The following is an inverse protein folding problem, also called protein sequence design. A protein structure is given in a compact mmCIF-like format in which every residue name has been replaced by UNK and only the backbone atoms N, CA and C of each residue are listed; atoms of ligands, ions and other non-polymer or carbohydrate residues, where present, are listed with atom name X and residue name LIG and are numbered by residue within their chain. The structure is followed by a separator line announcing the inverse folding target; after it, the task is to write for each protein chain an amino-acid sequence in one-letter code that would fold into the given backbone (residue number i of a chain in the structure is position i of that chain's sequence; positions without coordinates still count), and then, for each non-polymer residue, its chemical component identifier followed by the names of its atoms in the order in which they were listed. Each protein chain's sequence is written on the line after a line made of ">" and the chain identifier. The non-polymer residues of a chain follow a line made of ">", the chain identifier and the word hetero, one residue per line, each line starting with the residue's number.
data_IF_850770943533
#
_entry.id   IF_850770943533
#
_cell.length_a   1.000
_cell.length_b   1.000
_cell.length_c   1.000
_cell.angle_alpha   90.00
_cell.angle_beta   90.00
_cell.angle_gamma   90.00
#
_symmetry.space_group_name_H-M   'P 1'
#
loop_
_entity.id
_entity.type
_entity.pdbx_description
1 polymer ?
#
# COMPACT_ATOMS: atom_id res chain seq x y z
N UNK A 1 -0.25 -4.74 4.64
CA UNK A 1 0.90 -3.40 4.67
C UNK A 1 -0.17 -2.38 5.23
N UNK A 2 0.35 -1.38 6.41
CA UNK A 2 -0.57 -0.39 6.65
C UNK A 2 0.33 0.92 6.47
N UNK A 3 -0.25 1.70 6.08
CA UNK A 3 0.33 2.68 5.57
C UNK A 3 -0.56 4.14 6.40
N UNK A 4 0.43 4.93 7.05
CA UNK A 4 0.36 6.29 7.93
C UNK A 4 0.32 7.49 7.54
N UNK A 5 -0.26 8.38 7.77
CA UNK A 5 -0.20 10.10 7.50
C UNK A 5 -1.57 10.95 7.06
N UNK A 6 -1.07 11.48 6.64
CA UNK A 6 -2.32 12.73 5.95
C UNK A 6 -2.72 12.10 4.27
N UNK A 7 -3.44 10.78 4.79
CA UNK A 7 -3.33 9.80 3.71
C UNK A 7 -5.08 9.86 2.84
N UNK A 8 -5.96 10.71 3.57
CA UNK A 8 -7.61 11.31 3.27
C UNK A 8 -7.54 11.14 1.35
N UNK A 9 -6.39 11.98 0.85
CA UNK A 9 -6.57 12.05 -0.78
C UNK A 9 -7.39 11.03 -1.33
N UNK A 10 -8.33 11.37 -2.21
CA UNK A 10 -9.28 10.46 -2.83
C UNK A 10 -8.62 9.69 -4.32
N UNK A 11 -7.37 10.70 -4.30
CA UNK A 11 -6.01 10.17 -5.14
C UNK A 11 -5.70 8.87 -5.18
N UNK A 12 -5.34 8.62 -3.93
CA UNK A 12 -4.61 7.45 -3.37
C UNK A 12 -4.99 6.24 -3.54
N UNK A 13 -6.06 5.96 -3.28
CA UNK A 13 -6.52 4.63 -2.99
C UNK A 13 -6.13 3.92 -4.58
N UNK A 14 -6.94 4.77 -5.68
CA UNK A 14 -6.83 4.54 -6.98
C UNK A 14 -4.85 4.64 -7.62
N UNK A 15 -3.95 5.33 -6.94
CA UNK A 15 -2.66 5.36 -7.43
C UNK A 15 -2.38 4.17 -6.69
N UNK A 16 -2.76 3.40 -5.78
CA UNK A 16 -2.09 2.28 -5.25
C UNK A 16 -1.90 1.60 -5.82
N UNK A 17 -3.62 1.30 -6.59
CA UNK A 17 -3.80 0.16 -7.26
C UNK A 17 -3.58 0.17 -8.88
N UNK A 18 -3.08 1.10 -9.00
CA UNK A 18 -2.61 1.50 -10.34
C UNK A 18 -1.30 0.79 -10.36
N UNK A 19 -0.26 1.22 -9.56
CA UNK A 19 1.07 1.33 -9.16
C UNK A 19 1.19 -0.22 -8.69
N UNK A 20 0.47 -1.25 -7.79
CA UNK A 20 0.44 -2.08 -7.81
C UNK A 20 0.95 -3.34 -9.21
N UNK A 21 -0.93 -3.16 -9.90
CA UNK A 21 -0.82 -3.31 -11.47
C UNK A 21 0.04 -3.00 -12.12
N UNK A 22 0.54 -1.77 -12.15
CA UNK A 22 1.67 -1.36 -12.94
C UNK A 22 3.48 -2.07 -12.74
N UNK A 23 3.21 -2.53 -11.22
CA UNK A 23 4.55 -3.69 -10.87
C UNK A 23 4.06 -5.45 -10.92
N UNK A 24 3.21 -5.48 -11.07
CA UNK A 24 2.36 -6.68 -11.37
C UNK A 24 2.07 -7.68 -10.52
N UNK A 25 1.91 -6.72 -9.17
CA UNK A 25 1.44 -6.80 -8.04
C UNK A 25 -0.22 -7.55 -7.60
N UNK A 26 -0.61 -8.51 -6.96
CA UNK A 26 -1.51 -8.50 -6.31
C UNK A 26 -1.81 -7.72 -5.27
N UNK A 27 -3.12 -7.11 -5.00
CA UNK A 27 -3.19 -5.96 -3.89
C UNK A 27 -4.83 -6.46 -3.54
N UNK A 28 -5.16 -6.03 -2.16
CA UNK A 28 -6.31 -5.75 -2.05
C UNK A 28 -6.51 -4.78 -0.73
N UNK A 29 -7.31 -3.92 -1.06
CA UNK A 29 -7.34 -2.83 0.13
C UNK A 29 -8.15 -2.92 1.48
N UNK A 30 -8.26 -3.36 2.34
CA UNK A 30 -9.02 -3.91 3.62
C UNK A 30 -9.36 -2.62 4.18
N UNK A 31 -9.12 -1.80 3.90
CA UNK A 31 -9.59 0.07 4.87
C UNK A 31 -9.06 1.24 4.44
N UNK A 32 -9.51 1.85 4.13
CA UNK A 32 -9.02 3.81 3.65
C UNK A 32 -9.58 4.37 4.80
N UNK A 33 -9.12 5.25 5.38
CA UNK A 33 -9.22 6.22 6.52
C UNK A 33 -8.09 7.23 6.20
N UNK A 34 -8.70 8.70 7.02
CA UNK A 34 -8.12 9.79 6.45
C UNK A 34 -7.22 9.82 7.09
N UNK A 35 -6.01 8.65 8.36
CA UNK A 35 -5.11 8.95 8.95
C UNK A 35 -4.45 7.56 9.03
N UNK A 36 -4.76 6.75 7.87
CA UNK A 36 -4.91 5.75 7.45
C UNK A 36 -5.06 4.53 6.51
N UNK A 37 -4.44 3.82 5.82
CA UNK A 37 -4.48 3.19 4.84
C UNK A 37 -3.87 1.30 4.76
N UNK A 38 -4.68 0.51 5.32
CA UNK A 38 -4.68 -1.15 5.42
C UNK A 38 -4.65 -1.75 3.81
N UNK A 39 -4.07 -2.45 3.33
CA UNK A 39 -3.84 -3.31 2.14
C UNK A 39 -3.11 -4.73 2.26
N UNK A 40 -4.00 -5.79 1.85
CA UNK A 40 -2.93 -7.00 1.27
C UNK A 40 -2.32 -6.91 0.29
N UNK A 41 -0.81 -7.13 0.55
CA UNK A 41 -0.03 -7.26 -0.88
C UNK A 41 0.59 -8.96 -1.43
N UNK A 42 0.78 -9.15 -2.25
CA UNK A 42 1.39 -10.67 -2.92
C UNK A 42 1.83 -10.69 -3.87
N UNK A 43 3.17 -10.83 -4.10
CA UNK A 43 4.08 -11.04 -4.92
C UNK A 43 5.79 -11.10 -5.05
N UNK A 44 6.26 -11.16 -5.53
CA UNK A 44 8.15 -11.03 -5.31
C UNK A 44 8.19 -10.30 -4.44
N UNK A 45 9.25 -10.39 -3.63
CA UNK A 45 9.58 -9.51 -2.29
C UNK A 45 10.16 -8.35 -2.85
N UNK A 46 11.26 -7.93 -3.76
CA UNK A 46 11.68 -7.41 -4.29
C UNK A 46 11.16 -6.43 -4.97
N UNK A 47 9.44 -6.57 -5.29
CA UNK A 47 8.43 -5.93 -6.30
C UNK A 47 7.29 -5.32 -4.79
N UNK A 48 7.40 -5.96 -4.21
CA UNK A 48 6.77 -5.47 -2.73
C UNK A 48 7.58 -4.20 -2.25
N UNK A 49 9.14 -4.37 -2.35
CA UNK A 49 9.59 -3.21 -1.47
C UNK A 49 9.75 -2.07 -2.60
N UNK A 50 9.84 -1.94 -3.64
CA UNK A 50 9.16 -1.45 -4.87
C UNK A 50 7.98 -0.40 -4.48
N UNK A 51 7.28 -2.01 -4.28
CA UNK A 51 5.26 -0.46 -3.77
C UNK A 51 5.65 0.07 -2.63
N UNK A 52 6.61 -0.30 -1.59
CA UNK A 52 6.73 0.30 -0.15
C UNK A 52 7.18 1.49 -0.62
N UNK A 53 8.70 1.33 -1.25
CA UNK A 53 9.12 2.72 -1.98
C UNK A 53 8.29 3.61 -2.41
N UNK A 54 7.39 2.91 -3.52
CA UNK A 54 6.40 4.13 -4.13
C UNK A 54 5.42 4.85 -3.40
N UNK A 55 4.59 4.03 -2.04
CA UNK A 55 3.64 4.38 -1.35
C UNK A 55 4.67 5.79 -0.51
N UNK A 56 5.68 5.46 -0.10
CA UNK A 56 6.61 6.47 0.79
C UNK A 56 6.36 7.92 -0.15
N UNK A 57 6.71 7.74 -1.06
CA UNK A 57 6.62 9.05 -1.99
C UNK A 57 5.31 9.65 -2.65
N UNK A 58 4.04 9.02 -2.48
CA UNK A 58 2.97 9.02 -2.15
C UNK A 58 2.39 9.61 -4.06
N UNK A 59 1.35 10.14 -4.40
CA UNK A 59 0.93 10.80 -5.16
C UNK A 59 1.09 12.64 -4.52
N UNK A 60 1.10 13.08 -5.39
CA UNK A 60 2.07 15.13 -4.61
C UNK A 60 0.64 15.48 -3.92
N UNK A 61 -0.20 14.91 -3.78
CA UNK A 61 -1.28 15.92 -2.91
C UNK A 61 -1.75 14.06 -1.60
N UNK A 62 -0.85 13.89 -1.39
CA UNK A 62 -0.23 12.80 0.13
C UNK A 62 1.12 13.13 0.89
N UNK A 63 0.49 12.87 2.05
CA UNK A 63 1.46 12.67 3.27
C UNK A 63 2.21 11.61 3.62
N UNK A 64 2.59 10.93 3.83
CA UNK A 64 2.98 9.65 4.03
C UNK A 64 4.13 9.81 5.00
N UNK A 65 4.06 9.49 6.45
CA UNK A 65 4.61 9.37 7.44
C UNK A 65 5.43 8.18 7.77
N UNK A 66 5.12 6.89 7.98
CA UNK A 66 5.16 5.92 8.43
C UNK A 66 4.37 4.46 7.04
N UNK A 67 5.54 3.77 6.88
CA UNK A 67 4.52 2.32 6.42
C UNK A 67 4.97 1.27 7.46
N UNK A 68 4.56 0.12 7.42
CA UNK A 68 4.54 -1.05 8.26
C UNK A 68 4.07 -2.25 7.48
N UNK A 69 5.32 -3.21 7.43
CA UNK A 69 4.58 -4.22 6.58
C UNK A 69 4.41 -5.36 8.08
N UNK A 70 3.79 -6.36 7.27
CA UNK A 70 3.80 -7.88 8.37
C UNK A 70 3.49 -8.65 7.83
N UNK A 71 4.43 -9.83 7.29
CA UNK A 71 3.37 -11.07 6.70
C UNK A 71 2.02 -11.44 6.98
N UNK A 72 1.51 -11.49 5.46
CA UNK A 72 0.31 -12.25 5.72
C UNK A 72 0.45 -13.68 6.55
N UNK A 73 -0.25 -13.93 7.82
CA UNK A 73 0.03 -15.59 8.02
C UNK A 73 -1.09 -16.37 7.41
N UNK A 74 -0.58 -16.88 6.45
CA UNK A 74 -1.10 -17.99 5.48
C UNK A 74 -1.92 -19.07 6.81
N UNK A 75 -3.12 -18.85 7.45
CA UNK A 75 -3.20 -20.58 7.11
C UNK A 75 -3.06 -21.70 6.87
N UNK A 76 -2.47 -21.70 7.74
CA UNK A 76 -1.46 -23.39 7.21
C UNK A 76 -2.80 -24.51 7.76
N UNK A 77 -3.93 -25.07 6.90
CA UNK A 77 -4.61 -25.84 6.96
C UNK A 77 -3.90 -27.44 6.41
#
# INVERSE_FOLDING_TARGET
>A
MTILGDVEAASFVPWIERHAAKLGLAQAICAAGPDRIELDIAGPAELIDMMEMGCSLGPIDVWVEAIRRAPIESESG
#
